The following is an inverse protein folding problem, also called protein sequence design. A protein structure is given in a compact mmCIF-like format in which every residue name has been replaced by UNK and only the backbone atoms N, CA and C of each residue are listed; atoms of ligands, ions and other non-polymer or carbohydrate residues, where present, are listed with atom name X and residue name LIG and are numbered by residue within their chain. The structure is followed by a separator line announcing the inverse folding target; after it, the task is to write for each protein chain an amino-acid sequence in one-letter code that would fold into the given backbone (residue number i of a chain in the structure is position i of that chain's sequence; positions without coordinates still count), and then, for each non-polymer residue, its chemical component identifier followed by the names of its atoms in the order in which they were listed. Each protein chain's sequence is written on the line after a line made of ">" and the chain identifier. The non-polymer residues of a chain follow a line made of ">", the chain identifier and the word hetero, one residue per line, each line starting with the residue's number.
data_IF_853604646858
#
_entry.id   IF_853604646858
#
_cell.length_a   1.000
_cell.length_b   1.000
_cell.length_c   1.000
_cell.angle_alpha   90.00
_cell.angle_beta   90.00
_cell.angle_gamma   90.00
#
_symmetry.space_group_name_H-M   'P 1'
#
loop_
_entity.id
_entity.type
_entity.pdbx_description
1 polymer ?
#
# COMPACT_ATOMS: atom_id res chain seq x y z
N UNK A 1 14.42 17.97 -9.77
CA UNK A 1 13.82 18.62 -8.31
C UNK A 1 15.22 19.07 -7.75
N UNK A 2 15.63 20.21 -7.13
CA UNK A 2 16.84 20.24 -6.44
C UNK A 2 16.66 20.46 -5.10
N UNK A 3 17.35 19.55 -4.23
CA UNK A 3 17.18 19.44 -3.10
C UNK A 3 16.89 21.34 -1.89
N UNK A 4 17.13 21.94 -2.27
CA UNK A 4 17.30 23.30 -1.97
C UNK A 4 15.45 23.54 -2.38
N UNK A 5 14.30 23.02 -2.55
CA UNK A 5 13.04 23.16 -2.95
C UNK A 5 12.27 22.12 -1.61
N UNK A 6 13.56 21.56 -1.48
CA UNK A 6 12.56 20.46 0.35
C UNK A 6 13.53 21.23 1.11
N UNK A 7 14.50 22.37 1.04
CA UNK A 7 14.73 22.80 2.47
C UNK A 7 13.78 24.29 2.19
N UNK A 8 13.80 24.65 1.80
CA UNK A 8 12.12 26.18 1.44
C UNK A 8 10.87 25.50 1.56
N UNK A 9 10.67 23.74 1.03
CA UNK A 9 9.63 23.42 1.65
C UNK A 9 9.27 23.53 3.32
N UNK A 10 10.53 22.59 3.67
CA UNK A 10 10.58 23.27 5.30
C UNK A 10 10.11 24.39 6.20
N UNK A 11 10.93 25.60 5.37
CA UNK A 11 10.23 26.74 6.07
C UNK A 11 8.89 27.15 5.62
N UNK A 12 8.35 26.97 4.59
CA UNK A 12 6.55 27.04 4.10
C UNK A 12 6.26 26.16 5.48
N UNK A 13 6.50 24.74 5.53
CA UNK A 13 5.96 23.75 6.61
C UNK A 13 5.81 25.08 8.03
N UNK A 14 7.19 25.41 8.50
CA UNK A 14 7.24 25.70 9.42
C UNK A 14 6.27 27.33 10.02
N UNK A 15 6.40 28.48 8.79
CA UNK A 15 5.69 29.23 8.78
C UNK A 15 4.04 28.86 8.61
N UNK A 16 3.43 27.85 7.98
CA UNK A 16 2.10 28.14 7.38
C UNK A 16 1.37 26.42 7.92
N UNK A 17 2.58 25.64 7.71
CA UNK A 17 1.16 24.35 8.72
C UNK A 17 1.46 23.61 9.93
N UNK A 18 3.00 24.19 10.66
CA UNK A 18 2.98 24.36 11.74
C UNK A 18 2.06 24.80 12.83
N UNK A 19 2.28 26.04 12.73
CA UNK A 19 1.16 27.08 13.58
C UNK A 19 -0.08 26.79 14.01
N UNK A 20 -0.75 26.13 12.61
CA UNK A 20 -2.06 25.38 12.42
C UNK A 20 -2.70 24.37 13.11
N UNK A 21 -1.36 23.80 13.10
CA UNK A 21 -1.73 22.27 13.53
C UNK A 21 -0.18 22.42 15.36
N UNK A 22 -0.12 23.19 15.57
CA UNK A 22 0.48 22.93 16.97
C UNK A 22 0.31 22.21 18.48
N UNK A 23 -0.85 22.38 18.59
CA UNK A 23 -1.45 21.84 19.67
C UNK A 23 -1.28 20.13 19.48
N UNK A 24 -2.25 20.01 17.77
CA UNK A 24 -2.07 18.58 17.49
C UNK A 24 -0.38 17.72 17.83
N UNK A 25 0.23 18.49 16.96
CA UNK A 25 2.07 18.26 16.87
C UNK A 25 2.49 18.04 18.50
N UNK A 26 1.97 18.74 19.36
CA UNK A 26 2.37 19.10 20.78
C UNK A 26 1.66 17.71 21.79
N UNK A 27 0.52 17.43 20.92
CA UNK A 27 0.03 15.98 21.82
C UNK A 27 0.71 14.50 21.06
N UNK A 28 0.50 14.47 19.87
CA UNK A 28 1.29 13.45 19.15
C UNK A 28 3.49 13.09 20.03
N UNK A 29 3.85 14.52 20.13
CA UNK A 29 4.84 14.27 20.68
C UNK A 29 4.84 13.64 21.98
N UNK A 30 3.96 13.85 22.99
CA UNK A 30 4.36 13.67 24.38
C UNK A 30 3.38 12.77 24.41
N UNK A 31 2.45 11.95 23.99
CA UNK A 31 1.52 10.80 24.13
C UNK A 31 1.62 10.11 23.33
N UNK A 32 2.56 9.86 21.82
CA UNK A 32 2.58 8.98 20.86
C UNK A 32 1.06 9.15 19.83
N UNK A 33 1.74 8.18 19.05
CA UNK A 33 0.91 7.96 17.55
C UNK A 33 -0.47 7.24 18.08
N UNK A 34 -1.40 6.71 17.55
CA UNK A 34 -2.81 6.10 17.82
C UNK A 34 -3.79 5.76 16.49
N UNK A 35 -3.11 5.35 15.28
CA UNK A 35 -3.49 5.66 14.09
C UNK A 35 -5.00 4.03 14.14
N UNK A 36 -6.17 4.38 13.82
CA UNK A 36 -7.13 3.44 13.73
C UNK A 36 -6.57 2.85 12.55
N UNK A 37 -5.90 3.27 11.05
CA UNK A 37 -5.59 3.07 10.06
C UNK A 37 -4.31 2.52 9.60
N UNK A 38 -3.82 1.23 9.70
CA UNK A 38 -2.88 1.26 8.35
C UNK A 38 -3.15 1.19 7.12
N UNK A 39 -1.64 1.86 5.99
CA UNK A 39 -2.19 2.17 4.89
C UNK A 39 -0.70 1.15 4.21
N UNK A 40 -1.01 0.37 3.51
CA UNK A 40 0.29 -0.42 2.83
C UNK A 40 -0.03 0.48 1.26
N UNK A 41 1.17 0.98 0.82
CA UNK A 41 0.86 1.75 -0.58
C UNK A 41 2.30 1.51 -1.19
N UNK A 42 2.20 2.10 -2.33
CA UNK A 42 3.51 2.11 -3.35
C UNK A 42 4.24 2.92 -3.44
N UNK A 43 5.79 3.20 -3.17
CA UNK A 43 6.65 4.10 -3.13
C UNK A 43 6.50 5.15 -4.30
N UNK A 44 5.38 4.68 -5.27
CA UNK A 44 5.56 5.38 -6.32
C UNK A 44 5.17 7.29 -6.05
N UNK A 45 6.20 7.70 -6.54
CA UNK A 45 5.90 9.35 -6.02
C UNK A 45 4.61 10.35 -6.45
N UNK A 46 3.67 9.53 -6.74
CA UNK A 46 2.48 10.08 -7.57
C UNK A 46 1.31 9.88 -6.67
N UNK A 47 1.35 8.78 -6.00
CA UNK A 47 0.28 8.22 -4.81
C UNK A 47 0.81 8.68 -3.58
N UNK A 48 0.47 9.23 -2.46
CA UNK A 48 0.74 10.10 -1.68
C UNK A 48 -0.55 9.75 -0.63
N UNK A 49 -1.06 8.48 -0.01
CA UNK A 49 -2.38 8.17 0.78
C UNK A 49 -2.80 9.27 1.47
N UNK A 50 -2.16 9.72 2.84
CA UNK A 50 -2.38 11.15 3.55
C UNK A 50 -2.81 12.27 2.41
N UNK A 51 -2.38 12.25 1.13
CA UNK A 51 -3.31 13.23 0.74
C UNK A 51 -4.34 13.16 -0.08
N UNK A 52 -4.30 11.49 -0.53
CA UNK A 52 -5.16 11.29 -1.38
C UNK A 52 -6.65 11.00 -0.47
N UNK A 53 -6.68 10.83 1.19
CA UNK A 53 -7.49 10.95 2.01
C UNK A 53 -7.56 12.40 2.77
N UNK A 54 -7.23 13.38 2.72
CA UNK A 54 -7.05 14.01 3.42
C UNK A 54 -6.79 14.09 4.79
N UNK A 55 -5.39 13.40 5.19
CA UNK A 55 -5.75 12.66 6.46
C UNK A 55 -4.44 13.47 7.18
N UNK A 56 -4.78 13.76 8.24
CA UNK A 56 -3.76 14.82 9.28
C UNK A 56 -2.42 13.80 10.16
N UNK A 57 -1.77 14.83 10.48
CA UNK A 57 -0.24 13.24 11.14
C UNK A 57 -1.20 12.97 12.30
N UNK A 58 -0.70 11.88 12.79
CA UNK A 58 -1.18 10.51 13.31
C UNK A 58 -2.67 9.99 12.83
N UNK A 59 -3.49 10.14 11.55
CA UNK A 59 -4.41 9.03 11.36
C UNK A 59 -4.25 7.92 10.75
N UNK A 60 -3.00 8.14 10.31
CA UNK A 60 -2.64 6.81 9.32
C UNK A 60 -1.14 6.30 9.53
N UNK A 61 -1.01 4.58 10.11
CA UNK A 61 0.20 4.60 10.33
C UNK A 61 0.86 3.73 8.33
N UNK A 62 1.86 4.61 7.73
CA UNK A 62 1.73 4.38 6.09
C UNK A 62 2.93 3.28 6.13
N UNK A 63 2.98 2.33 5.48
CA UNK A 63 4.47 1.12 4.95
C UNK A 63 3.76 1.29 3.70
N UNK A 64 5.26 1.83 2.82
CA UNK A 64 5.56 1.99 1.67
C UNK A 64 6.58 1.12 0.99
N UNK A 65 6.49 -0.03 0.22
CA UNK A 65 7.05 -0.52 -0.70
C UNK A 65 6.53 -0.72 -2.12
N UNK A 66 7.48 -1.40 -3.22
CA UNK A 66 7.25 -1.09 -4.56
C UNK A 66 6.06 -2.20 -4.45
N UNK A 67 5.02 -1.97 -5.64
CA UNK A 67 3.84 -2.19 -5.81
C UNK A 67 2.41 -2.80 -4.70
N UNK A 68 3.10 -2.19 -3.85
CA UNK A 68 2.12 -2.30 -1.95
C UNK A 68 2.25 -3.84 -2.17
N UNK A 69 3.20 -4.28 -2.19
CA UNK A 69 2.89 -5.44 -1.57
C UNK A 69 2.86 -6.60 -0.64
N UNK A 70 2.60 -7.23 0.11
CA UNK A 70 2.05 -7.99 1.06
C UNK A 70 3.35 -9.53 1.20
N UNK A 71 4.39 -9.14 1.50
CA UNK A 71 4.60 -11.68 1.59
C UNK A 71 3.98 -12.10 2.43
N UNK A 72 3.73 -13.47 1.68
CA UNK A 72 3.11 -14.22 2.67
C UNK A 72 4.11 -14.42 4.26
N UNK A 73 3.33 -15.16 5.25
CA UNK A 73 3.87 -15.70 6.80
C UNK A 73 5.06 -16.81 6.20
N UNK A 74 6.22 -16.86 6.65
CA UNK A 74 6.90 -18.09 6.68
C UNK A 74 7.04 -17.99 7.47
N UNK A 75 7.12 -19.43 8.68
CA UNK A 75 7.44 -19.09 10.24
C UNK A 75 8.80 -20.13 10.02
N UNK A 76 9.31 -20.71 8.94
CA UNK A 76 10.42 -21.33 8.68
C UNK A 76 11.59 -20.48 8.28
N UNK A 77 11.70 -19.29 7.98
CA UNK A 77 12.44 -18.37 7.28
C UNK A 77 11.72 -16.76 7.42
N UNK A 78 12.98 -16.18 8.59
CA UNK A 78 12.45 -15.09 9.03
C UNK A 78 13.25 -13.94 8.08
N UNK A 79 14.24 -14.60 7.73
CA UNK A 79 15.60 -13.42 7.27
C UNK A 79 14.87 -12.78 5.71
N UNK A 80 13.94 -13.18 5.31
CA UNK A 80 13.16 -12.67 4.06
C UNK A 80 12.34 -11.56 4.37
N UNK A 81 11.92 -10.65 3.87
CA UNK A 81 11.13 -9.26 4.08
C UNK A 81 10.42 -8.79 5.47
N UNK A 82 11.56 -8.54 6.29
CA UNK A 82 11.69 -7.96 7.65
C UNK A 82 10.87 -6.76 7.74
N UNK A 83 11.15 -5.72 6.79
CA UNK A 83 10.75 -4.35 6.69
C UNK A 83 9.17 -4.65 6.66
N UNK A 84 8.91 -5.05 5.53
CA UNK A 84 7.10 -5.06 5.47
C UNK A 84 6.46 -6.07 6.75
N UNK A 85 7.29 -6.96 7.12
CA UNK A 85 6.68 -7.92 8.11
C UNK A 85 6.05 -7.37 9.20
N UNK A 86 7.31 -6.59 9.86
CA UNK A 86 7.62 -5.63 11.03
C UNK A 86 6.73 -4.73 11.33
N UNK A 87 6.56 -4.06 10.13
CA UNK A 87 5.59 -2.71 10.38
C UNK A 87 4.15 -3.30 10.34
N UNK A 88 3.85 -4.07 9.53
CA UNK A 88 2.07 -4.90 9.78
C UNK A 88 2.29 -5.42 11.31
N UNK A 89 3.20 -6.20 11.88
CA UNK A 89 2.99 -6.53 12.99
C UNK A 89 3.38 -5.41 14.02
N UNK A 90 3.95 -4.26 13.76
CA UNK A 90 3.78 -3.07 15.03
C UNK A 90 2.48 -2.60 14.61
N UNK A 91 1.76 -2.13 13.22
CA UNK A 91 0.61 -2.17 13.32
C UNK A 91 -0.31 -2.46 14.28
N UNK A 92 -0.09 -3.51 13.83
CA UNK A 92 -1.64 -4.72 15.15
C UNK A 92 -1.26 -4.77 16.35
N UNK A 93 -0.23 -5.07 16.68
CA UNK A 93 0.42 -5.59 18.08
C UNK A 93 0.79 -4.10 18.53
N UNK A 94 1.66 -3.37 18.24
CA UNK A 94 1.98 -1.63 18.21
C UNK A 94 1.53 -0.82 18.94
N UNK A 95 0.45 -0.72 17.61
CA UNK A 95 -1.01 0.48 17.44
C UNK A 95 -1.91 -0.31 17.57
N UNK A 96 -2.28 -1.60 17.48
CA UNK A 96 -3.68 -1.83 17.60
C UNK A 96 -4.53 -1.28 16.56
N UNK A 97 -4.34 -1.12 15.61
CA UNK A 97 -4.92 -0.56 14.12
C UNK A 97 -6.31 -1.45 13.93
N UNK A 98 -7.44 -1.18 13.59
CA UNK A 98 -8.76 -1.49 13.47
C UNK A 98 -8.74 -1.95 11.61
N UNK A 99 -8.05 -1.06 11.37
CA UNK A 99 -7.95 -1.40 9.22
C UNK A 99 -6.87 -1.35 9.01
N UNK A 100 -6.71 -2.40 8.03
CA UNK A 100 -5.67 -2.59 7.05
C UNK A 100 -5.78 -2.00 5.65
N UNK A 101 -5.49 -1.16 4.83
CA UNK A 101 -5.87 -0.75 3.89
C UNK A 101 -4.64 -1.22 2.96
N UNK A 102 -4.54 -2.29 1.96
CA UNK A 102 -3.63 -2.37 0.48
C UNK A 102 -4.47 -1.92 -0.36
N UNK A 103 -3.22 -0.78 -1.00
CA UNK A 103 -3.70 0.55 -1.82
C UNK A 103 -2.41 0.51 -2.92
N UNK A 104 -3.62 -0.52 -3.96
CA UNK A 104 -2.47 -0.66 -5.25
C UNK A 104 -3.60 1.09 -6.10
N UNK A 105 -2.58 1.07 -7.37
CA UNK A 105 -2.87 2.28 -8.18
C UNK A 105 -1.95 1.78 -9.63
N UNK A 106 -3.27 2.49 -10.57
CA UNK A 106 -2.50 2.58 -12.10
C UNK A 106 -1.45 3.18 -12.07
N UNK A 107 -0.96 2.35 -13.62
CA UNK A 107 0.20 2.20 -13.84
C UNK A 107 1.08 2.36 -13.12
N UNK A 108 1.74 1.37 -12.25
CA UNK A 108 2.60 0.71 -11.07
C UNK A 108 3.52 0.43 -11.82
N UNK A 109 4.51 1.15 -11.40
CA UNK A 109 6.06 0.74 -11.73
C UNK A 109 6.61 -0.48 -11.62
N UNK A 110 6.56 -0.97 -10.79
CA UNK A 110 6.38 -2.35 -10.34
C UNK A 110 5.60 -3.30 -10.68
N UNK A 111 4.12 -3.49 -11.00
CA UNK A 111 3.71 -4.45 -11.79
C UNK A 111 4.21 -4.20 -13.70
N UNK A 112 4.42 -3.18 -13.94
CA UNK A 112 5.07 -2.83 -15.34
C UNK A 112 6.47 -3.69 -15.82
N UNK A 113 7.22 -3.48 -14.40
CA UNK A 113 8.33 -4.38 -14.05
C UNK A 113 7.91 -6.32 -14.24
N UNK A 114 7.49 -6.34 -13.94
CA UNK A 114 6.77 -7.97 -13.46
C UNK A 114 6.21 -8.08 -14.80
N UNK A 115 5.41 -7.57 -15.45
CA UNK A 115 5.01 -7.98 -16.65
C UNK A 115 5.82 -7.63 -18.08
N UNK A 116 6.99 -7.08 -18.05
CA UNK A 116 7.74 -6.67 -18.79
C UNK A 116 8.51 -8.49 -19.23
N UNK A 117 9.01 -8.44 -20.10
CA UNK A 117 9.45 -9.14 -20.32
C UNK A 117 11.08 -9.04 -21.00
N UNK A 118 11.57 -8.18 -21.15
CA UNK A 118 12.93 -7.15 -21.42
C UNK A 118 13.14 -5.55 -20.58
N UNK A 119 14.45 -5.13 -20.56
CA UNK A 119 14.73 -3.75 -19.87
C UNK A 119 15.36 -4.10 -18.55
N UNK A 120 15.61 -1.88 -17.92
CA UNK A 120 16.14 -2.12 -16.77
C UNK A 120 15.45 -3.21 -15.42
N UNK A 121 14.43 -3.44 -15.38
CA UNK A 121 13.49 -4.07 -14.77
C UNK A 121 14.03 -5.23 -14.31
N UNK A 122 14.69 -6.21 -15.57
CA UNK A 122 15.73 -7.19 -15.23
C UNK A 122 16.98 -7.06 -14.95
N UNK A 123 17.30 -5.90 -14.79
CA UNK A 123 18.67 -5.97 -14.24
C UNK A 123 18.73 -5.84 -12.84
N UNK A 124 17.75 -5.19 -11.78
CA UNK A 124 17.35 -5.16 -10.95
C UNK A 124 16.93 -6.40 -9.85
N UNK A 125 18.03 -7.13 -9.58
CA UNK A 125 17.65 -8.18 -8.86
C UNK A 125 16.72 -8.00 -7.60
N UNK A 126 17.25 -7.08 -6.80
CA UNK A 126 16.22 -7.03 -5.82
C UNK A 126 14.92 -6.82 -6.00
N UNK A 127 14.71 -6.06 -6.90
CA UNK A 127 13.24 -5.57 -7.73
C UNK A 127 12.56 -6.79 -8.29
N UNK A 128 13.25 -8.08 -8.93
CA UNK A 128 12.65 -9.16 -9.35
C UNK A 128 12.34 -9.93 -8.52
N UNK A 129 13.20 -10.21 -7.43
CA UNK A 129 12.99 -11.04 -6.29
C UNK A 129 11.41 -10.88 -5.60
N UNK A 130 11.37 -9.48 -5.16
CA UNK A 130 10.32 -8.86 -4.97
C UNK A 130 8.69 -9.13 -5.48
N UNK A 131 8.78 -8.81 -6.55
CA UNK A 131 7.80 -8.90 -7.48
C UNK A 131 7.74 -10.77 -7.39
N UNK A 132 7.95 -11.01 -7.30
CA UNK A 132 7.84 -12.73 -6.93
C UNK A 132 6.63 -12.85 -5.97
N UNK A 133 6.70 -12.45 -5.08
CA UNK A 133 5.28 -12.19 -4.45
C UNK A 133 3.65 -11.89 -5.12
N UNK A 134 4.06 -11.20 -6.05
CA UNK A 134 3.23 -11.13 -7.25
C UNK A 134 2.97 -11.97 -8.57
N UNK A 135 3.92 -13.00 -8.08
CA UNK A 135 4.17 -13.91 -9.87
C UNK A 135 2.51 -14.33 -10.20
N UNK A 136 1.63 -14.89 -9.49
CA UNK A 136 0.50 -15.01 -9.65
C UNK A 136 -0.10 -14.02 -10.14
N UNK A 137 0.14 -12.60 -10.41
CA UNK A 137 -1.00 -11.51 -11.00
C UNK A 137 -0.34 -11.41 -12.53
N UNK A 138 0.90 -11.64 -12.60
CA UNK A 138 1.25 -12.02 -14.12
C UNK A 138 0.45 -13.28 -15.03
N UNK A 139 0.16 -14.32 -14.16
CA UNK A 139 -0.47 -15.35 -14.84
C UNK A 139 -1.91 -14.98 -14.68
N UNK A 140 -2.97 -13.92 -13.90
CA UNK A 140 -4.01 -13.73 -14.11
C UNK A 140 -4.12 -12.96 -15.26
N UNK A 141 -3.44 -11.91 -15.12
CA UNK A 141 -3.28 -10.89 -16.76
C UNK A 141 -3.09 -11.57 -18.08
N UNK A 142 -1.93 -12.50 -17.78
CA UNK A 142 -1.91 -13.10 -19.45
C UNK A 142 -3.12 -13.93 -19.46
N UNK A 143 -4.03 -14.88 -18.91
CA UNK A 143 -5.02 -15.19 -18.84
C UNK A 143 -6.05 -14.59 -18.85
N UNK A 144 -6.30 -13.38 -18.73
CA UNK A 144 -7.30 -12.26 -19.15
C UNK A 144 -7.65 -12.29 -20.83
N UNK A 145 -8.50 -12.35 -21.21
CA UNK A 145 -8.93 -12.17 -22.54
C UNK A 145 -8.87 -10.68 -22.83
N UNK A 146 -7.94 -9.98 -22.22
CA UNK A 146 -8.07 -8.76 -22.60
C UNK A 146 -7.44 -8.03 -23.76
N UNK A 147 -7.29 -7.40 -24.35
CA UNK A 147 -6.83 -6.70 -25.36
C UNK A 147 -5.66 -6.04 -25.83
N UNK A 148 -5.91 -5.42 -24.81
CA UNK A 148 -4.73 -4.09 -24.61
C UNK A 148 -3.74 -5.06 -23.59
N UNK A 149 -2.13 -3.97 -23.44
CA UNK A 149 -1.45 -4.39 -22.46
C UNK A 149 -1.54 -3.49 -21.14
N UNK A 150 -2.21 -2.24 -21.54
CA UNK A 150 -2.43 -1.42 -20.04
C UNK A 150 -3.72 -2.13 -19.56
N UNK A 151 -4.98 -2.87 -20.40
CA UNK A 151 -6.15 -3.43 -19.26
C UNK A 151 -4.98 -4.81 -18.68
N UNK A 152 -4.13 -5.34 -19.42
CA UNK A 152 -3.58 -6.49 -18.51
C UNK A 152 -2.68 -6.24 -17.57
N UNK A 153 -2.16 -4.78 -17.94
CA UNK A 153 -1.46 -4.48 -16.47
C UNK A 153 -2.46 -3.65 -15.41
N UNK A 154 -3.81 -3.26 -15.89
CA UNK A 154 -4.81 -3.26 -14.38
C UNK A 154 -5.09 -4.24 -13.86
N UNK A 155 -5.50 -5.46 -14.62
CA UNK A 155 -5.81 -6.68 -14.09
C UNK A 155 -4.57 -7.06 -13.15
N UNK A 156 -3.42 -7.07 -13.89
CA UNK A 156 -1.95 -7.31 -13.00
C UNK A 156 -2.13 -6.56 -11.60
N UNK A 157 -2.25 -5.12 -11.67
CA UNK A 157 -2.54 -3.98 -10.18
C UNK A 157 -3.05 -4.44 -9.39
N UNK A 158 -4.37 -4.38 -10.12
CA UNK A 158 -5.98 -5.44 -8.96
C UNK A 158 -5.61 -6.74 -8.67
N UNK A 159 -4.81 -7.64 -9.54
CA UNK A 159 -4.63 -8.90 -8.73
C UNK A 159 -3.28 -9.03 -7.81
N UNK A 160 -2.95 -8.24 -7.37
CA UNK A 160 -1.46 -7.76 -6.86
C UNK A 160 -2.19 -7.63 -5.10
N UNK A 161 -3.20 -6.79 -5.41
CA UNK A 161 -3.87 -6.23 -4.22
C UNK A 161 -4.66 -7.56 -3.60
N UNK A 162 -5.50 -8.30 -4.29
CA UNK A 162 -5.61 -9.92 -3.87
C UNK A 162 -5.00 -10.30 -3.42
N UNK A 163 -3.79 -10.94 -4.15
CA UNK A 163 -2.47 -11.33 -3.39
C UNK A 163 -2.45 -10.99 -2.29
N UNK A 164 -2.13 -9.66 -1.79
CA UNK A 164 -1.77 -9.06 -0.83
C UNK A 164 -2.40 -9.14 0.22
N UNK A 165 -3.83 -9.20 0.13
CA UNK A 165 -4.56 -9.47 1.29
C UNK A 165 -5.07 -10.71 1.55
N UNK A 166 -4.74 -11.80 0.81
CA UNK A 166 -4.72 -13.21 1.03
C UNK A 166 -3.58 -13.40 1.35
N UNK A 167 -2.22 -12.88 1.47
CA UNK A 167 -1.24 -12.60 2.11
C UNK A 167 -1.22 -12.21 3.70
N UNK A 168 -1.64 -11.15 4.05
CA UNK A 168 -2.18 -10.59 5.74
C UNK A 168 -3.27 -11.60 5.86
N UNK A 169 -4.11 -12.76 5.55
CA UNK A 169 -4.32 -13.76 6.00
C UNK A 169 -4.05 -15.04 6.19
N UNK A 170 -2.39 -14.91 5.97
CA UNK A 170 -1.46 -15.89 6.39
C UNK A 170 -0.75 -15.94 7.47
N UNK A 171 -0.75 -14.81 8.04
CA UNK A 171 0.01 -14.58 9.31
C UNK A 171 -1.54 -14.74 10.30
N UNK A 172 -1.03 -15.65 11.70
CA UNK A 172 -2.42 -15.98 12.65
C UNK A 172 -2.82 -14.85 13.69
N UNK A 173 -1.96 -13.99 13.24
CA UNK A 173 -2.22 -12.75 14.33
C UNK A 173 -3.27 -11.75 13.80
N UNK A 174 -3.00 -11.88 12.32
CA UNK A 174 -4.25 -11.15 11.50
C UNK A 174 -5.65 -11.67 11.31
N UNK A 175 -5.35 -13.01 11.28
CA UNK A 175 -6.17 -14.20 10.74
C UNK A 175 -7.14 -13.73 11.75
N UNK A 176 -6.55 -13.99 12.91
CA UNK A 176 -7.27 -14.57 14.54
C UNK A 176 -8.57 -12.78 14.72
N UNK A 177 -7.51 -11.46 14.21
CA UNK A 177 -8.62 -10.40 14.36
C UNK A 177 -9.68 -10.10 13.90
N UNK A 178 -9.45 -10.35 12.72
CA UNK A 178 -10.32 -10.36 11.44
C UNK A 178 -11.34 -11.53 11.91
N UNK A 179 -11.23 -12.50 12.51
CA UNK A 179 -12.48 -13.28 12.81
C UNK A 179 -12.85 -13.21 13.65
N UNK A 180 -12.68 -12.40 14.87
CA UNK A 180 -13.11 -11.43 16.04
C UNK A 180 -13.78 -10.05 15.86
N UNK A 181 -13.39 -9.86 14.55
CA UNK A 181 -14.41 -8.45 14.01
C UNK A 181 -13.12 -6.97 14.67
N UNK A 182 -12.01 -7.31 15.01
CA UNK A 182 -11.56 -6.19 15.71
C UNK A 182 -10.37 -5.68 14.71
N UNK A 183 -10.02 -6.37 13.68
CA UNK A 183 -9.65 -5.82 12.03
C UNK A 183 -10.47 -6.29 11.36
N UNK A 184 -10.19 -5.21 10.20
CA UNK A 184 -10.55 -5.27 8.81
C UNK A 184 -9.65 -5.02 7.93
N UNK A 185 -9.47 -5.57 6.67
CA UNK A 185 -8.49 -5.83 5.51
C UNK A 185 -9.26 -5.08 4.10
N UNK A 186 -9.17 -4.21 3.84
CA UNK A 186 -9.02 -2.98 2.57
C UNK A 186 -8.51 -3.69 1.47
N UNK A 187 -9.12 -3.73 0.32
CA UNK A 187 -8.13 -3.85 -1.37
C UNK A 187 -8.55 -2.14 -1.66
N UNK A 188 -7.48 -1.52 -2.04
CA UNK A 188 -8.29 -0.53 -2.61
C UNK A 188 -7.33 -0.05 -4.05
N UNK A 189 -8.09 0.34 -5.45
CA UNK A 189 -7.48 0.92 -6.36
C UNK A 189 -7.76 2.03 -7.06
N UNK A 190 -6.52 2.86 -6.54
CA UNK A 190 -6.56 4.43 -7.57
C UNK A 190 -6.04 4.32 -8.80
N UNK A 191 -6.91 5.08 -9.62
CA UNK A 191 -6.14 5.56 -10.90
C UNK A 191 -6.05 7.43 -10.80
N UNK A 192 -5.02 7.64 -10.61
CA UNK A 192 -4.05 8.85 -11.30
C UNK A 192 -4.79 9.35 -12.19
N UNK A 193 -5.10 9.24 -13.28
CA UNK A 193 -5.39 9.72 -14.42
C UNK A 193 -7.04 10.08 -14.61
N UNK A 194 -7.67 9.41 -14.18
CA UNK A 194 -9.31 9.82 -13.46
C UNK A 194 -9.78 10.53 -12.45
N UNK A 195 -8.30 10.54 -11.30
CA UNK A 195 -8.78 10.28 -10.14
C UNK A 195 -10.00 10.03 -9.18
N UNK A 196 -9.43 8.52 -9.45
CA UNK A 196 -10.96 7.32 -9.57
C UNK A 196 -10.22 6.92 -8.38
N UNK A 197 -10.73 6.78 -7.00
CA UNK A 197 -10.70 5.34 -6.36
C UNK A 197 -11.77 4.35 -6.36
N UNK A 198 -11.49 2.56 -6.19
CA UNK A 198 -12.19 1.98 -6.06
C UNK A 198 -12.11 1.37 -5.02
N UNK A 199 -13.14 0.40 -4.63
CA UNK A 199 -13.16 -0.63 -3.65
C UNK A 199 -12.91 -1.76 -3.71
N UNK A 200 -12.32 -3.16 -3.62
CA UNK A 200 -12.42 -4.34 -3.22
C UNK A 200 -13.79 -4.94 -2.93
N UNK A 201 -14.51 -5.90 -3.42
CA UNK A 201 -15.75 -6.32 -2.78
C UNK A 201 -15.58 -7.48 -2.88
N UNK A 202 -15.85 -8.61 -1.75
CA UNK A 202 -14.92 -9.87 -1.81
C UNK A 202 -16.00 -10.90 -1.94
N UNK A 203 -16.92 -10.06 -2.05
CA UNK A 203 -18.56 -11.15 -2.35
C UNK A 203 -18.65 -11.23 -3.66
N UNK A 204 -18.04 -9.93 -4.70
CA UNK A 204 -18.32 -10.32 -6.16
C UNK A 204 -17.38 -10.07 -7.00
N UNK A 205 -15.68 -10.56 -5.56
CA UNK A 205 -14.59 -10.71 -6.53
C UNK A 205 -13.99 -9.34 -6.99
N UNK A 206 -15.08 -8.20 -7.23
CA UNK A 206 -14.91 -6.88 -7.85
C UNK A 206 -14.28 -5.99 -7.37
N UNK A 207 -13.60 -4.73 -8.27
CA UNK A 207 -13.39 -3.53 -7.80
C UNK A 207 -14.64 -2.80 -8.01
N UNK A 208 -15.13 -1.94 -7.41
CA UNK A 208 -16.15 -0.74 -7.03
C UNK A 208 -15.82 0.21 -7.07
N UNK A 209 -16.70 1.27 -8.14
CA UNK A 209 -16.39 2.63 -7.54
C UNK A 209 -16.61 2.70 -6.03
N UNK A 210 -16.30 3.84 -5.00
CA UNK A 210 -16.32 4.61 -3.79
C UNK A 210 -17.44 5.55 -4.53
N UNK A 211 -19.11 5.28 -3.86
CA UNK A 211 -19.99 6.17 -4.08
C UNK A 211 -19.27 7.16 -3.43
N UNK A 212 -19.30 8.63 -4.06
CA UNK A 212 -19.69 10.06 -3.15
C UNK A 212 -20.82 10.30 -2.99
#
# INVERSE_FOLDING_TARGET
>A
MKITKLLKGYVTYRESFYPTHAELLKNLAEHGQHPKVAVIACCDSRVNPAMLTDSKPGDLFVIRNIASLVPPYVAADKSNWQGTIAAVEYAVFGLAVEHIVVLGHAQCGGINALLAESGVAKECEYVQSWMKIAAEAKQTALGSCCDSPEEQAKVAEQAAVKISLKNLMTFPWVQERVEQGTLELHGWYYNLASATLTTYDEQSDEFQAVKV
#
